data_IF_351002858317
#
_entry.id   IF_351002858317
#
_cell.length_a   1.000
_cell.length_b   1.000
_cell.length_c   1.000
_cell.angle_alpha   90.00
_cell.angle_beta   90.00
_cell.angle_gamma   90.00
#
_symmetry.space_group_name_H-M   'P 1'
#
loop_
_entity.id
_entity.type
_entity.pdbx_description
1 polymer ?
#
# COMPACT_ATOMS: atom_id res chain seq x y z
N UNK A 1 -64.32 -28.50 -15.16
CA UNK A 1 -64.01 -27.71 -16.00
C UNK A 1 -62.68 -27.07 -15.81
N UNK A 2 -61.72 -27.43 -16.00
CA UNK A 2 -60.09 -26.74 -15.95
C UNK A 2 -59.79 -25.62 -16.50
N UNK A 3 -59.79 -24.49 -16.16
CA UNK A 3 -59.41 -23.10 -16.00
C UNK A 3 -57.36 -23.22 -16.36
N UNK A 4 -57.08 -23.48 -17.38
CA UNK A 4 -55.32 -23.63 -17.65
C UNK A 4 -54.94 -22.04 -17.50
N UNK A 5 -54.08 -21.78 -16.26
CA UNK A 5 -53.16 -20.68 -16.26
C UNK A 5 -52.14 -20.67 -17.84
N UNK A 6 -51.91 -19.34 -18.16
CA UNK A 6 -50.74 -19.55 -19.15
C UNK A 6 -49.93 -17.80 -18.96
N UNK A 7 -49.50 -18.30 -17.53
CA UNK A 7 -48.18 -16.59 -17.45
C UNK A 7 -46.79 -17.02 -18.21
N UNK A 8 -46.94 -15.38 -19.03
CA UNK A 8 -46.21 -15.62 -20.20
C UNK A 8 -44.97 -15.02 -19.21
N UNK A 9 -43.69 -15.30 -18.78
CA UNK A 9 -42.92 -15.15 -18.14
C UNK A 9 -41.87 -14.31 -19.23
N UNK A 10 -41.70 -13.10 -19.42
CA UNK A 10 -41.17 -11.94 -19.96
C UNK A 10 -39.57 -12.75 -19.60
N UNK A 11 -38.39 -13.56 -19.72
CA UNK A 11 -37.63 -13.17 -19.21
C UNK A 11 -36.44 -12.43 -19.97
N UNK A 12 -36.75 -10.98 -19.12
CA UNK A 12 -35.47 -9.92 -19.66
C UNK A 12 -34.27 -10.57 -19.23
N UNK A 13 -33.43 -10.55 -20.46
CA UNK A 13 -31.87 -10.78 -20.01
C UNK A 13 -31.46 -9.26 -19.78
N UNK A 14 -31.19 -8.68 -18.32
CA UNK A 14 -30.21 -7.75 -17.95
C UNK A 14 -29.04 -8.09 -18.59
N UNK A 15 -28.56 -7.40 -19.66
CA UNK A 15 -27.16 -7.40 -20.26
C UNK A 15 -26.57 -6.54 -18.38
N UNK A 16 -25.71 -6.81 -17.52
CA UNK A 16 -24.59 -6.72 -16.95
C UNK A 16 -23.91 -5.49 -17.51
N UNK A 17 -24.52 -4.30 -17.92
CA UNK A 17 -23.33 -3.43 -17.89
C UNK A 17 -23.21 -2.99 -16.55
N UNK A 18 -22.15 -4.02 -16.24
CA UNK A 18 -21.95 -2.76 -14.77
C UNK A 18 -20.86 -1.87 -14.98
N UNK A 19 -21.50 -0.47 -14.74
CA UNK A 19 -21.47 0.61 -14.61
C UNK A 19 -20.17 0.72 -13.93
N UNK A 20 -18.87 1.02 -14.38
CA UNK A 20 -17.47 1.15 -13.64
C UNK A 20 -17.61 1.93 -12.53
N UNK A 21 -18.02 1.47 -11.26
CA UNK A 21 -18.22 2.66 -9.95
C UNK A 21 -16.94 2.92 -9.70
N UNK A 22 -16.53 4.66 -10.39
CA UNK A 22 -16.02 5.25 -9.44
C UNK A 22 -15.99 5.58 -8.47
N UNK A 23 -15.41 5.74 -7.27
CA UNK A 23 -15.82 6.42 -5.92
C UNK A 23 -15.72 7.49 -6.06
N UNK A 24 -16.44 8.90 -5.28
CA UNK A 24 -16.58 10.36 -5.66
C UNK A 24 -14.94 10.75 -5.23
N UNK A 25 -14.28 10.72 -4.24
CA UNK A 25 -12.84 10.50 -4.29
C UNK A 25 -12.01 9.62 -5.20
N UNK A 26 -11.88 9.48 -5.77
CA UNK A 26 -11.12 8.50 -6.98
C UNK A 26 -9.66 9.02 -6.85
N UNK A 27 -8.47 8.40 -6.61
CA UNK A 27 -7.36 8.79 -7.09
C UNK A 27 -6.53 8.29 -8.15
N UNK A 28 -5.56 8.89 -8.40
CA UNK A 28 -4.57 7.97 -9.75
C UNK A 28 -3.15 8.18 -9.00
N UNK A 29 -2.61 7.71 -9.19
CA UNK A 29 -0.76 8.10 -8.89
C UNK A 29 0.22 6.86 -9.31
N UNK A 30 0.14 7.36 -10.30
CA UNK A 30 0.76 6.75 -11.45
C UNK A 30 2.37 7.13 -11.07
N UNK A 31 3.59 6.52 -11.57
CA UNK A 31 5.26 6.43 -11.49
C UNK A 31 5.16 7.21 -12.79
N UNK A 32 6.08 7.99 -13.08
CA UNK A 32 7.00 8.05 -15.14
C UNK A 32 7.05 6.79 -15.51
N UNK A 33 6.41 6.99 -16.65
CA UNK A 33 6.72 5.94 -17.82
C UNK A 33 5.70 5.00 -17.51
N UNK A 34 4.78 4.71 -16.83
CA UNK A 34 3.81 3.85 -16.37
C UNK A 34 2.43 4.30 -16.11
N UNK A 35 2.37 4.99 -16.86
CA UNK A 35 0.42 5.63 -16.60
C UNK A 35 -0.31 4.93 -17.57
N UNK A 36 -1.60 4.55 -16.98
CA UNK A 36 -2.78 3.72 -17.66
C UNK A 36 -3.78 4.86 -18.57
N UNK A 37 -3.73 4.18 -19.69
CA UNK A 37 -5.04 5.12 -20.51
C UNK A 37 -6.05 4.84 -19.86
N UNK A 38 -7.36 6.02 -20.01
CA UNK A 38 -8.36 5.59 -19.72
C UNK A 38 -9.77 4.41 -19.84
N UNK A 39 -9.15 4.05 -21.06
CA UNK A 39 -9.92 2.52 -21.24
C UNK A 39 -8.87 1.51 -20.41
N UNK A 40 -7.52 1.26 -20.65
CA UNK A 40 -7.23 1.05 -18.98
C UNK A 40 -7.68 0.43 -18.03
N UNK A 41 -8.27 1.79 -17.50
CA UNK A 41 -8.36 2.24 -16.21
C UNK A 41 -9.43 1.25 -15.98
N UNK A 42 -10.47 1.49 -16.75
CA UNK A 42 -11.94 0.72 -17.10
C UNK A 42 -11.60 -0.92 -17.11
N UNK A 43 -10.44 -1.15 -17.78
CA UNK A 43 -10.15 -2.70 -17.87
C UNK A 43 -9.79 -3.59 -16.13
N UNK A 44 -8.84 -2.48 -15.87
CA UNK A 44 -8.20 -2.77 -14.42
C UNK A 44 -9.35 -3.04 -13.38
N UNK A 45 -10.32 -2.01 -13.80
CA UNK A 45 -11.27 -1.80 -12.39
C UNK A 45 -12.31 -3.22 -13.01
N UNK A 46 -12.85 -3.35 -13.63
CA UNK A 46 -13.41 -4.24 -14.05
C UNK A 46 -12.82 -5.53 -13.51
N UNK A 47 -11.34 -6.04 -13.98
CA UNK A 47 -10.60 -6.89 -13.54
C UNK A 47 -10.60 -7.30 -12.09
N UNK A 48 -10.46 -5.82 -11.33
CA UNK A 48 -10.23 -5.93 -10.00
C UNK A 48 -12.01 -6.39 -9.29
N UNK A 49 -12.95 -6.05 -9.37
CA UNK A 49 -14.17 -6.82 -9.60
C UNK A 49 -14.62 -8.27 -9.41
N UNK A 50 -14.14 -8.82 -10.92
CA UNK A 50 -13.80 -10.29 -11.23
C UNK A 50 -12.95 -10.92 -10.54
N UNK A 51 -12.13 -10.63 -10.02
CA UNK A 51 -11.10 -10.98 -8.95
C UNK A 51 -11.56 -10.98 -7.81
N UNK A 52 -12.98 -10.05 -7.09
CA UNK A 52 -13.76 -10.60 -5.85
C UNK A 52 -13.53 -9.12 -5.21
N UNK A 53 -12.59 -7.95 -5.68
CA UNK A 53 -12.42 -7.01 -5.23
C UNK A 53 -14.03 -6.42 -4.35
N UNK A 54 -14.60 -6.18 -2.99
CA UNK A 54 -15.60 -5.84 -2.52
C UNK A 54 -16.12 -4.56 -2.61
N UNK A 55 -14.93 -3.57 -2.16
CA UNK A 55 -15.28 -2.32 -1.87
C UNK A 55 -14.79 -1.44 -3.27
N UNK A 56 -15.77 -0.27 -3.33
CA UNK A 56 -15.84 0.13 -4.54
C UNK A 56 -13.85 1.06 -4.53
N UNK A 57 -13.69 1.16 -5.89
CA UNK A 57 -12.36 1.57 -5.68
C UNK A 57 -12.39 2.63 -6.07
N UNK A 58 -10.88 3.06 -5.30
CA UNK A 58 -10.71 4.36 -4.39
C UNK A 58 -9.69 5.31 -5.12
N UNK A 59 -8.47 3.84 -5.30
CA UNK A 59 -7.36 4.33 -5.94
C UNK A 59 -6.83 3.67 -6.80
N UNK A 60 -6.10 3.78 -8.09
CA UNK A 60 -5.14 2.85 -9.01
C UNK A 60 -4.16 4.30 -8.83
N UNK A 61 -3.16 2.73 -8.96
CA UNK A 61 -1.32 3.65 -8.76
C UNK A 61 -0.60 2.25 -9.31
N UNK A 62 1.04 2.91 -10.13
CA UNK A 62 1.55 2.21 -10.47
C UNK A 62 2.87 2.03 -9.50
N UNK A 63 3.70 1.15 -9.90
CA UNK A 63 4.78 1.34 -9.00
C UNK A 63 5.89 0.60 -9.82
N UNK A 64 7.15 1.13 -9.68
CA UNK A 64 8.46 0.09 -10.10
C UNK A 64 8.81 -1.15 -8.86
N UNK A 65 8.97 -2.53 -10.04
CA UNK A 65 9.33 -3.39 -8.85
C UNK A 65 10.86 -3.24 -8.70
N UNK A 66 11.86 -2.39 -8.02
CA UNK A 66 13.12 -2.05 -7.90
C UNK A 66 13.60 -3.90 -7.48
N UNK A 67 15.17 -4.19 -8.09
CA UNK A 67 16.19 -3.48 -8.62
C UNK A 67 15.53 -3.80 -10.24
N UNK A 68 14.31 -4.38 -10.97
CA UNK A 68 14.03 -4.47 -12.00
C UNK A 68 13.35 -3.94 -13.14
N UNK A 69 13.44 -3.86 -14.58
CA UNK A 69 12.95 -2.55 -15.26
C UNK A 69 11.06 -2.71 -14.66
N UNK A 70 10.41 -4.11 -14.52
CA UNK A 70 9.02 -4.12 -14.72
C UNK A 70 8.64 -3.38 -13.58
N UNK A 71 6.97 -3.04 -14.14
CA UNK A 71 6.14 -2.39 -13.25
C UNK A 71 4.58 -2.77 -12.48
N UNK A 72 4.77 -2.35 -11.84
CA UNK A 72 3.04 -3.63 -11.74
C UNK A 72 1.59 -2.16 -10.93
N UNK A 73 1.01 -2.88 -10.99
CA UNK A 73 -0.31 -1.63 -10.43
C UNK A 73 -0.87 -2.22 -9.58
N UNK A 74 -1.18 -1.52 -8.73
CA UNK A 74 -2.24 -1.58 -7.58
C UNK A 74 -3.76 -1.18 -7.84
N UNK A 75 -4.73 -1.71 -6.95
CA UNK A 75 -6.26 -1.05 -7.17
C UNK A 75 -5.95 -1.54 -5.94
N UNK A 76 -6.86 -0.16 -5.08
CA UNK A 76 -7.86 -0.06 -3.87
C UNK A 76 -8.65 0.48 -3.52
N UNK A 77 -9.35 -0.81 -2.63
CA UNK A 77 -10.90 -0.15 -2.11
C UNK A 77 -10.83 0.46 -1.14
N UNK A 78 -11.86 1.53 -0.69
CA UNK A 78 -11.34 2.55 0.71
C UNK A 78 -11.06 1.87 1.89
N UNK A 79 -10.76 2.86 2.86
CA UNK A 79 -10.40 2.42 4.13
C UNK A 79 -11.45 2.23 5.13
N UNK A 80 -10.99 0.74 5.83
CA UNK A 80 -11.96 0.79 6.84
C UNK A 80 -11.54 1.55 8.24
N UNK A 81 -11.68 1.70 8.89
CA UNK A 81 -10.97 2.29 10.50
C UNK A 81 -11.77 1.28 11.27
N UNK A 82 -10.92 0.65 12.42
CA UNK A 82 -11.77 0.16 13.29
C UNK A 82 -10.57 0.26 14.50
N UNK A 83 -10.88 1.39 15.69
CA UNK A 83 -10.14 2.13 16.49
C UNK A 83 -8.84 2.78 15.83
N UNK A 84 -7.68 1.61 15.88
CA UNK A 84 -6.34 2.01 15.94
C UNK A 84 -5.92 0.97 14.35
N UNK A 85 -6.58 0.46 13.89
CA UNK A 85 -6.62 -0.30 12.91
C UNK A 85 -7.13 0.00 11.87
N UNK A 86 -6.48 0.37 11.09
CA UNK A 86 -7.09 0.92 8.88
C UNK A 86 -6.84 -0.47 8.54
N UNK A 87 -7.75 -0.84 7.64
CA UNK A 87 -7.82 -1.91 6.72
C UNK A 87 -8.15 -1.42 4.96
N UNK A 88 -7.30 -2.13 4.27
CA UNK A 88 -7.61 -1.77 2.68
C UNK A 88 -7.92 -3.05 2.32
N UNK A 89 -8.74 -3.51 1.13
CA UNK A 89 -8.40 -4.03 0.15
C UNK A 89 -7.62 -3.68 -0.76
N UNK A 90 -6.58 -4.52 -1.38
CA UNK A 90 -5.57 -4.44 -2.40
C UNK A 90 -5.60 -5.58 -3.66
N UNK A 91 -5.78 -5.08 -4.76
CA UNK A 91 -5.28 -6.20 -5.86
C UNK A 91 -4.21 -5.50 -6.62
N UNK A 92 -3.17 -6.40 -6.66
CA UNK A 92 -2.10 -6.61 -7.17
C UNK A 92 -2.44 -7.00 -8.72
N UNK A 93 -2.45 -6.47 -9.74
CA UNK A 93 -2.50 -6.38 -11.12
C UNK A 93 -1.28 -6.35 -12.19
N UNK A 94 -1.16 -7.54 -13.04
CA UNK A 94 0.31 -7.99 -14.12
C UNK A 94 -0.66 -7.11 -15.29
N UNK A 95 -0.07 -6.48 -16.03
CA UNK A 95 0.03 -5.65 -17.73
C UNK A 95 1.69 -6.82 -18.53
N UNK A 96 1.24 -7.24 -19.37
CA UNK A 96 1.89 -8.43 -20.27
C UNK A 96 3.35 -7.45 -20.42
N UNK A 97 3.21 -6.45 -20.85
CA UNK A 97 4.16 -5.34 -22.00
C UNK A 97 4.98 -4.79 -20.76
N UNK A 98 4.87 -4.63 -19.45
CA UNK A 98 5.76 -4.46 -18.35
C UNK A 98 6.06 -4.98 -17.01
N UNK A 99 6.30 -6.41 -17.65
CA UNK A 99 6.72 -7.51 -17.43
C UNK A 99 7.73 -8.41 -18.07
N UNK A 100 8.63 -9.19 -17.69
CA UNK A 100 9.75 -10.43 -18.41
C UNK A 100 8.37 -10.60 -19.67
N UNK A 101 9.18 -11.02 -20.66
CA UNK A 101 8.74 -11.24 -22.15
C UNK A 101 7.46 -12.57 -22.21
N UNK A 102 8.07 -13.45 -21.33
CA UNK A 102 7.60 -15.02 -21.15
C UNK A 102 6.14 -14.78 -20.10
N UNK A 103 6.23 -13.47 -19.19
CA UNK A 103 4.86 -13.34 -17.78
C UNK A 103 3.67 -13.99 -18.55
N UNK A 104 3.38 -15.35 -17.35
CA UNK A 104 1.58 -15.48 -18.05
C UNK A 104 1.16 -15.26 -16.54
N UNK A 105 -0.60 -15.27 -16.76
CA UNK A 105 -1.06 -15.93 -15.30
C UNK A 105 -0.69 -17.09 -14.87
N UNK A 106 -0.79 -16.83 -13.84
CA UNK A 106 -0.65 -18.21 -13.05
C UNK A 106 -1.82 -18.88 -12.86
N UNK A 107 -2.12 -20.28 -12.43
CA UNK A 107 -3.11 -21.02 -11.97
C UNK A 107 -4.22 -20.39 -11.26
N UNK A 108 -5.32 -19.53 -11.23
CA UNK A 108 -6.55 -19.29 -10.61
C UNK A 108 -6.12 -17.54 -10.78
N UNK A 109 -5.36 -16.90 -11.69
CA UNK A 109 -5.69 -15.50 -12.33
C UNK A 109 -6.70 -15.41 -13.21
N UNK A 110 -7.34 -14.28 -12.83
CA UNK A 110 -8.58 -13.71 -13.71
C UNK A 110 -7.68 -12.88 -15.03
N UNK A 111 -7.97 -13.02 -16.16
CA UNK A 111 -6.88 -12.23 -17.58
C UNK A 111 -8.20 -11.60 -18.00
N UNK A 112 -8.28 -10.13 -18.38
CA UNK A 112 -8.80 -9.35 -19.35
C UNK A 112 -7.73 -8.53 -20.40
N UNK A 113 -7.67 -9.17 -21.62
CA UNK A 113 -6.92 -8.74 -22.37
C UNK A 113 -5.36 -8.71 -22.06
N UNK A 114 -4.42 -7.78 -22.27
CA UNK A 114 -3.14 -7.61 -21.71
C UNK A 114 -2.59 -7.46 -19.80
N UNK A 115 -3.60 -7.28 -19.49
CA UNK A 115 -3.81 -7.47 -17.59
C UNK A 115 -4.49 -8.73 -17.48
N UNK A 116 -3.72 -8.96 -16.10
CA UNK A 116 -4.11 -10.16 -15.34
C UNK A 116 -4.02 -10.18 -13.54
N UNK A 117 -4.93 -10.61 -12.98
CA UNK A 117 -4.61 -10.34 -11.42
C UNK A 117 -4.62 -11.98 -10.64
N UNK A 118 -4.44 -11.87 -9.26
CA UNK A 118 -5.24 -12.92 -8.76
C UNK A 118 -6.51 -12.39 -7.57
N UNK A 119 -6.85 -13.06 -6.24
CA UNK A 119 -7.58 -12.91 -5.42
C UNK A 119 -6.60 -11.42 -4.68
N UNK A 120 -7.81 -10.53 -4.35
CA UNK A 120 -7.18 -9.07 -3.47
C UNK A 120 -7.04 -9.70 -2.04
N UNK A 121 -6.36 -8.72 -1.56
CA UNK A 121 -5.61 -9.34 -0.24
C UNK A 121 -5.49 -8.45 0.59
N UNK A 122 -6.10 -8.14 1.72
CA UNK A 122 -6.31 -6.87 3.11
C UNK A 122 -4.68 -6.77 3.44
N UNK A 123 -4.59 -5.30 3.66
CA UNK A 123 -3.88 -4.45 3.27
C UNK A 123 -4.22 -3.87 5.37
N UNK A 124 -3.07 -3.88 6.18
CA UNK A 124 -3.38 -3.80 7.55
C UNK A 124 -2.35 -2.66 7.89
N UNK A 125 -2.98 -1.03 8.37
CA UNK A 125 -1.96 -0.13 9.24
C UNK A 125 -2.55 -0.13 10.37
N UNK A 126 -1.46 0.38 11.02
CA UNK A 126 -1.49 0.99 12.57
C UNK A 126 -1.41 2.87 12.72
N UNK A 127 -2.85 2.93 13.51
CA UNK A 127 -2.72 4.45 13.47
C UNK A 127 -1.95 4.12 15.09
N UNK A 128 -1.03 5.31 14.59
CA UNK A 128 -0.12 6.22 16.00
C UNK A 128 -0.24 7.54 16.12
N UNK A 129 -1.12 7.86 17.36
CA UNK A 129 -1.41 9.15 17.54
C UNK A 129 -0.27 9.83 18.44
N UNK A 130 0.62 10.64 17.98
CA UNK A 130 1.70 11.45 18.07
C UNK A 130 1.41 13.18 18.45
N UNK A 131 0.84 13.55 19.83
CA UNK A 131 0.19 14.68 20.44
C UNK A 131 -0.44 15.77 19.32
N UNK A 132 -1.82 14.37 19.65
CA UNK A 132 -3.44 14.38 18.98
C UNK A 132 -3.00 14.19 16.93
N UNK A 133 -1.59 14.18 16.49
CA UNK A 133 -1.52 14.01 14.83
C UNK A 133 -1.68 12.49 14.79
N UNK A 134 -2.36 11.83 13.47
CA UNK A 134 -2.65 10.73 13.48
C UNK A 134 -1.58 10.39 12.75
N UNK A 135 -0.82 9.48 12.67
CA UNK A 135 0.25 8.48 11.62
C UNK A 135 -0.16 7.05 11.06
N UNK A 136 0.49 7.03 9.82
CA UNK A 136 0.08 5.60 9.63
C UNK A 136 1.19 4.96 9.44
N UNK A 137 1.54 3.50 10.09
CA UNK A 137 2.58 3.06 10.24
C UNK A 137 2.47 0.83 9.63
N UNK A 138 2.64 0.85 8.78
CA UNK A 138 2.35 -0.47 7.85
C UNK A 138 2.56 -1.80 8.60
N UNK A 139 3.40 -2.11 9.62
CA UNK A 139 3.40 -2.95 10.62
C UNK A 139 4.48 -2.35 12.13
N UNK A 140 3.80 -3.66 12.83
CA UNK A 140 4.21 -2.94 14.12
C UNK A 140 4.67 -4.49 15.06
N UNK A 141 5.52 -4.65 15.17
CA UNK A 141 5.73 -5.78 16.04
C UNK A 141 7.12 -5.58 17.64
N UNK A 142 6.53 -6.81 18.46
CA UNK A 142 7.37 -6.27 19.52
C UNK A 142 7.27 -5.21 20.38
N UNK A 143 6.69 -4.16 19.89
CA UNK A 143 6.17 -2.98 20.69
C UNK A 143 4.43 -3.01 20.86
N UNK A 144 4.33 -2.05 21.99
CA UNK A 144 3.26 -1.13 21.94
C UNK A 144 2.94 -0.04 20.78
N UNK A 145 1.37 0.28 20.23
CA UNK A 145 1.30 1.43 19.59
C UNK A 145 1.98 2.67 20.24
N UNK A 146 1.61 2.72 21.98
CA UNK A 146 2.11 3.74 22.68
C UNK A 146 3.58 3.97 22.11
N UNK A 147 4.33 2.81 22.76
CA UNK A 147 6.14 2.56 22.27
C UNK A 147 6.32 3.36 21.23
N UNK A 148 5.90 2.98 19.98
CA UNK A 148 5.61 3.54 18.73
C UNK A 148 5.39 4.91 18.47
N UNK A 149 4.33 4.93 19.55
CA UNK A 149 4.05 6.56 19.27
C UNK A 149 4.81 7.84 20.14
N UNK A 150 6.15 7.52 21.32
CA UNK A 150 6.87 7.38 21.91
C UNK A 150 8.00 7.99 20.77
N UNK A 151 8.52 6.77 20.34
CA UNK A 151 9.55 6.62 19.34
C UNK A 151 9.37 7.39 18.62
N UNK A 152 8.16 7.67 17.97
CA UNK A 152 8.06 8.63 16.49
C UNK A 152 7.66 10.40 16.88
N UNK A 153 6.75 10.34 18.53
CA UNK A 153 7.28 11.72 18.98
C UNK A 153 8.51 12.21 19.00
N UNK A 154 9.92 11.06 19.09
CA UNK A 154 11.27 11.68 19.70
C UNK A 154 11.79 12.12 18.03
N UNK A 155 11.62 11.37 16.82
CA UNK A 155 11.96 11.60 15.55
C UNK A 155 11.36 12.87 15.04
N UNK A 156 10.03 13.01 15.21
CA UNK A 156 9.63 14.38 14.79
C UNK A 156 9.89 15.75 15.64
N UNK A 157 9.84 15.46 16.79
CA UNK A 157 11.04 16.40 17.72
C UNK A 157 12.11 16.74 17.19
N UNK A 158 13.17 15.93 16.50
CA UNK A 158 14.29 16.20 16.47
C UNK A 158 14.83 15.59 17.77
N UNK A 159 14.80 14.97 18.57
CA UNK A 159 15.22 14.54 19.91
C UNK A 159 15.46 13.07 20.00
N UNK A 160 16.94 13.22 19.04
CA UNK A 160 17.68 12.18 18.94
C UNK A 160 19.44 12.22 19.16
N UNK A 161 19.84 11.04 19.74
CA UNK A 161 21.59 10.73 19.75
C UNK A 161 22.26 10.46 18.34
N UNK A 162 22.91 10.96 17.81
CA UNK A 162 23.49 10.15 16.65
C UNK A 162 24.64 9.11 16.79
N UNK A 163 24.66 7.73 16.69
CA UNK A 163 25.75 7.24 17.23
C UNK A 163 27.26 7.05 16.04
N UNK A 164 28.45 6.95 15.98
CA UNK A 164 29.13 7.00 15.38
C UNK A 164 28.80 6.84 14.42
N UNK A 165 28.27 5.66 13.61
CA UNK A 165 28.34 5.57 11.95
C UNK A 165 26.54 6.00 11.55
N UNK A 166 26.66 6.80 12.28
CA UNK A 166 25.39 7.51 11.68
C UNK A 166 26.09 9.18 11.72
N UNK A 167 26.32 9.29 12.42
CA UNK A 167 27.49 11.00 12.00
C UNK A 167 28.58 11.44 10.52
N UNK A 168 28.54 10.43 10.47
CA UNK A 168 29.06 9.85 8.91
C UNK A 168 28.31 9.68 8.09
N UNK A 169 27.08 9.91 8.31
CA UNK A 169 26.32 9.61 6.90
C UNK A 169 25.15 10.71 7.58
N UNK A 170 24.82 11.48 8.06
CA UNK A 170 24.38 12.70 8.49
C UNK A 170 23.16 13.46 7.29
N UNK A 171 23.81 13.44 6.36
CA UNK A 171 23.54 13.76 5.48
C UNK A 171 22.24 12.96 5.10
N UNK A 172 22.21 11.72 4.96
CA UNK A 172 21.11 11.12 4.79
C UNK A 172 19.57 11.21 5.50
N UNK A 173 20.39 11.87 6.63
CA UNK A 173 18.61 11.94 7.61
C UNK A 173 17.85 13.40 7.35
N UNK A 174 18.41 14.30 6.26
CA UNK A 174 17.67 15.31 5.91
C UNK A 174 16.80 14.34 4.86
N UNK A 175 17.26 13.41 4.05
CA UNK A 175 16.18 12.52 2.79
C UNK A 175 15.13 11.67 3.67
N UNK A 176 15.27 11.57 4.98
CA UNK A 176 13.98 11.02 5.37
C UNK A 176 12.79 11.49 5.40
N UNK A 177 11.57 11.29 5.43
CA UNK A 177 9.81 11.80 5.45
C UNK A 177 9.67 10.87 6.98
N UNK A 178 9.97 11.83 7.68
CA UNK A 178 9.63 11.62 9.72
C UNK A 178 7.99 11.34 9.55
N UNK A 179 7.30 11.94 8.75
CA UNK A 179 6.22 12.46 9.20
C UNK A 179 5.34 10.73 8.44
N UNK A 180 6.05 9.61 7.53
CA UNK A 180 5.93 8.39 6.63
C UNK A 180 6.46 7.36 7.85
N UNK A 181 6.15 6.97 8.45
CA UNK A 181 7.23 5.76 9.51
C UNK A 181 6.58 4.15 8.45
N UNK A 182 7.62 3.68 8.12
CA UNK A 182 6.91 2.33 7.31
C UNK A 182 6.64 1.38 8.22
N UNK A 183 7.48 1.21 9.08
CA UNK A 183 7.32 0.17 10.21
C UNK A 183 7.91 0.54 11.49
N UNK A 184 7.72 -0.75 12.62
CA UNK A 184 8.35 -0.84 13.82
C UNK A 184 8.76 -1.78 14.32
N UNK A 185 9.87 -2.17 14.39
CA UNK A 185 10.19 -3.85 14.85
C UNK A 185 11.26 -3.99 16.21
N UNK A 186 10.87 -4.85 17.27
CA UNK A 186 12.19 -5.33 18.20
C UNK A 186 12.27 -6.72 18.10
N UNK A 187 13.47 -6.44 18.17
CA UNK A 187 14.05 -7.80 18.45
C UNK A 187 15.46 -7.83 19.65
N UNK A 188 14.96 -8.33 20.44
CA UNK A 188 16.02 -8.52 21.67
C UNK A 188 15.77 -7.15 21.98
N UNK A 189 17.20 -6.34 21.97
CA UNK A 189 17.42 -4.61 22.85
C UNK A 189 17.37 -4.02 21.47
N UNK A 190 17.22 -4.67 20.27
CA UNK A 190 17.41 -3.91 19.32
C UNK A 190 16.08 -3.28 18.80
N UNK A 191 15.90 -2.00 18.22
CA UNK A 191 14.54 -1.25 17.39
C UNK A 191 15.31 -1.30 16.14
N UNK A 192 14.31 -1.48 15.09
CA UNK A 192 13.93 -1.36 13.71
C UNK A 192 12.85 -0.27 13.26
N UNK A 193 13.49 1.09 12.97
CA UNK A 193 12.48 1.79 12.57
C UNK A 193 12.37 2.32 11.04
N UNK A 194 11.03 1.92 10.17
CA UNK A 194 11.46 2.21 8.84
C UNK A 194 11.00 3.51 8.27
N UNK A 195 11.37 4.11 7.73
CA UNK A 195 10.48 5.22 7.22
C UNK A 195 10.83 5.26 5.59
N UNK A 196 9.73 6.49 4.99
CA UNK A 196 9.94 6.78 3.15
C UNK A 196 11.05 7.67 3.12
N UNK A 197 11.36 7.58 2.19
CA UNK A 197 11.86 8.80 1.33
C UNK A 197 11.07 10.48 1.17
N UNK A 198 11.59 11.36 1.40
CA UNK A 198 10.80 12.54 1.21
C UNK A 198 10.80 12.40 -0.36
N UNK A 199 11.63 12.63 -1.18
CA UNK A 199 11.49 12.12 -2.89
C UNK A 199 10.57 10.85 -3.19
N UNK A 200 9.00 10.88 -4.20
CA UNK A 200 8.96 9.47 -4.85
C UNK A 200 9.69 8.88 -4.99
N UNK A 201 9.02 7.81 -4.88
CA UNK A 201 9.99 6.80 -5.60
C UNK A 201 11.58 6.60 -5.41
N UNK A 202 12.01 6.87 -4.09
CA UNK A 202 13.35 6.68 -3.62
C UNK A 202 13.69 5.73 -3.05
N UNK A 203 12.63 5.37 -2.65
CA UNK A 203 13.05 3.91 -1.52
C UNK A 203 12.73 4.07 0.50
N UNK A 204 13.55 3.95 0.34
CA UNK A 204 13.36 3.94 2.41
C UNK A 204 14.07 3.72 3.00
N UNK A 205 14.37 4.33 4.36
CA UNK A 205 15.34 4.20 5.13
C UNK A 205 14.62 3.03 6.37
N UNK A 206 15.45 2.41 7.02
CA UNK A 206 15.70 1.49 8.10
C UNK A 206 16.37 2.33 9.10
N UNK A 207 15.94 2.31 10.40
CA UNK A 207 17.40 2.91 11.49
C UNK A 207 17.10 1.73 12.57
N UNK A 208 18.07 1.40 13.01
CA UNK A 208 18.66 0.46 13.81
C UNK A 208 18.83 2.04 15.23
N UNK A 209 17.86 1.78 16.27
CA UNK A 209 17.78 2.19 17.41
C UNK A 209 18.14 1.69 18.40
N UNK A 210 18.72 2.30 19.91
CA UNK A 210 18.61 1.56 21.14
C UNK A 210 17.78 2.88 21.50
N UNK A 211 17.26 2.25 22.69
CA UNK A 211 15.90 3.23 23.61
C UNK A 211 16.68 2.90 24.92
N UNK A 212 17.39 4.04 25.80
CA UNK A 212 17.39 3.76 27.25
C UNK A 212 16.30 4.82 27.45
N UNK A 213 16.08 4.62 28.55
CA UNK A 213 14.43 5.24 28.86
C UNK A 213 13.72 5.87 27.95
N UNK A 214 13.90 7.54 28.27
CA UNK A 214 13.65 8.34 26.80
C UNK A 214 14.37 8.90 26.07
N UNK A 215 15.84 8.43 26.28
CA UNK A 215 16.78 8.74 24.82
C UNK A 215 16.96 7.74 24.09
N UNK A 216 16.64 8.37 22.50
CA UNK A 216 16.81 7.14 21.43
C UNK A 216 18.56 7.66 20.94
N UNK A 217 18.79 7.02 20.43
CA UNK A 217 20.10 7.10 19.43
C UNK A 217 20.25 6.22 18.38
N UNK A 218 20.41 6.78 17.60
CA UNK A 218 20.48 5.94 16.14
C UNK A 218 21.86 5.61 16.12
N UNK A 219 22.08 3.80 15.81
CA UNK A 219 23.16 3.69 15.67
C UNK A 219 23.45 3.08 14.37
N UNK A 220 22.13 2.96 13.40
CA UNK A 220 22.87 2.29 11.89
C UNK A 220 21.73 3.06 11.67
N UNK A 221 21.89 3.38 9.76
CA UNK A 221 21.29 3.90 8.67
C UNK A 221 21.40 2.59 7.45
N UNK A 222 20.39 2.23 7.57
CA UNK A 222 20.19 1.67 5.69
C UNK A 222 19.11 2.49 4.47
N UNK A 223 19.72 2.49 3.68
CA UNK A 223 18.86 3.00 2.82
C UNK A 223 18.55 2.02 1.93
N UNK A 224 17.75 1.39 1.57
CA UNK A 224 17.28 0.88 0.68
C UNK A 224 16.80 2.03 -0.90
N UNK A 225 17.64 2.29 -1.90
CA UNK A 225 17.46 2.70 -2.84
C UNK A 225 17.04 1.63 -3.80
N UNK A 226 15.77 1.85 -4.46
CA UNK A 226 15.69 1.71 -6.08
C UNK A 226 16.45 1.33 -6.82
#
# INVERSE_FOLDING_TARGET
>A
MKLLILFVVNLTFFSFYHSVVFGDDFKRDYVNLAKLTPEEEKTVIKLAYECGLKEPVYRISTHNMYPSPFKGIRIEGHEKIDGRQVTTQILSVSKSDWLEPEAKPRKGQIRIGNFWAGKPYTQKKTILNVKGKKYRANSIQGLSPEECETILGSFLGAKFKLGPNVKAKEKLLKQIDWTKPSGFYKRGDSISVGFLHKSKDSGFFDLQIVKMDRDITIQEIFQAIP
#
